data_IF_952913671510
#
_entry.id   IF_952913671510
#
_cell.length_a   1.000
_cell.length_b   1.000
_cell.length_c   1.000
_cell.angle_alpha   90.00
_cell.angle_beta   90.00
_cell.angle_gamma   90.00
#
_symmetry.space_group_name_H-M   'P 1'
#
loop_
_entity.id
_entity.type
_entity.pdbx_description
1 polymer ?
#
# COMPACT_ATOMS: atom_id res chain seq x y z
N UNK A 1 4.81 8.48 -8.56
CA UNK A 1 4.72 6.44 -8.00
C UNK A 1 5.64 6.46 -6.77
N UNK A 2 5.51 5.39 -5.89
CA UNK A 2 6.74 5.46 -4.97
C UNK A 2 6.38 3.64 -4.60
N UNK A 3 7.36 3.78 -4.12
CA UNK A 3 7.48 2.51 -3.53
C UNK A 3 8.28 1.92 -1.86
N UNK A 4 8.50 1.15 -1.27
CA UNK A 4 9.25 1.13 -0.05
C UNK A 4 10.84 0.39 -0.49
N UNK A 5 10.89 -0.43 -1.49
CA UNK A 5 12.45 -0.59 -2.40
C UNK A 5 12.69 0.36 -3.39
N UNK A 6 14.02 0.71 -2.69
CA UNK A 6 14.60 1.61 -3.64
C UNK A 6 15.42 0.87 -5.24
N UNK A 7 15.06 -0.52 -4.85
CA UNK A 7 15.33 -1.40 -6.08
C UNK A 7 14.23 -1.13 -7.04
N UNK A 8 12.93 -1.27 -6.58
CA UNK A 8 11.44 -0.67 -7.60
C UNK A 8 11.98 0.03 -8.30
N UNK A 9 12.37 0.92 -7.54
CA UNK A 9 12.14 2.74 -7.75
C UNK A 9 13.13 2.84 -8.72
N UNK A 10 14.79 2.24 -8.78
CA UNK A 10 15.59 2.44 -9.67
C UNK A 10 14.96 1.76 -11.07
N UNK A 11 14.18 0.43 -11.42
CA UNK A 11 13.51 -0.02 -12.27
C UNK A 11 12.85 1.13 -12.72
N UNK A 12 11.44 1.61 -12.41
CA UNK A 12 10.58 2.57 -12.78
C UNK A 12 11.54 4.10 -13.58
N UNK A 13 12.57 4.43 -12.67
CA UNK A 13 13.74 5.89 -12.71
C UNK A 13 13.72 5.60 -14.42
N UNK A 14 13.94 4.34 -15.19
CA UNK A 14 14.93 3.88 -16.62
C UNK A 14 13.54 4.57 -17.54
N UNK A 15 12.42 4.21 -16.98
CA UNK A 15 11.46 5.03 -17.99
C UNK A 15 11.35 5.98 -18.07
N UNK A 16 11.21 7.26 -18.81
CA UNK A 16 10.97 8.69 -18.53
C UNK A 16 9.83 8.91 -18.41
N UNK A 17 8.81 8.02 -19.19
CA UNK A 17 7.50 8.44 -18.68
C UNK A 17 6.59 8.65 -17.60
N UNK A 18 7.37 7.80 -16.84
CA UNK A 18 7.20 8.22 -15.21
C UNK A 18 7.91 9.37 -14.59
N UNK A 19 6.88 10.17 -13.90
CA UNK A 19 7.12 11.48 -13.53
C UNK A 19 6.90 11.01 -11.98
N UNK A 20 8.13 11.74 -11.08
CA UNK A 20 8.04 12.08 -9.10
C UNK A 20 7.78 10.68 -9.24
N UNK A 21 9.08 9.32 -8.96
CA UNK A 21 9.20 8.44 -8.86
C UNK A 21 10.48 8.59 -7.10
N UNK A 22 9.77 8.27 -6.38
CA UNK A 22 10.51 8.29 -4.79
C UNK A 22 10.22 7.29 -4.15
N UNK A 23 11.50 6.70 -3.20
CA UNK A 23 11.42 5.87 -1.91
C UNK A 23 10.41 6.07 -1.11
N UNK A 24 9.25 5.46 -0.59
CA UNK A 24 8.05 6.09 0.42
C UNK A 24 8.14 4.85 1.47
N UNK A 25 8.02 4.89 2.36
CA UNK A 25 7.50 3.87 3.72
C UNK A 25 6.44 4.28 4.10
N UNK A 26 4.96 3.87 3.49
CA UNK A 26 3.73 4.35 3.45
C UNK A 26 2.87 4.26 5.27
N UNK A 27 4.11 3.68 5.90
CA UNK A 27 3.96 3.53 7.75
C UNK A 27 4.39 5.00 8.37
N UNK A 28 5.95 4.81 8.02
CA UNK A 28 6.67 5.61 8.99
C UNK A 28 6.90 7.15 8.29
N UNK A 29 6.62 7.19 6.99
CA UNK A 29 7.79 8.63 6.24
C UNK A 29 6.46 9.62 6.43
N UNK A 30 6.80 10.40 6.21
CA UNK A 30 5.70 11.80 6.46
C UNK A 30 5.30 11.98 4.38
N UNK A 31 4.27 11.63 4.04
CA UNK A 31 3.59 11.52 2.80
C UNK A 31 4.05 12.59 2.72
N UNK A 32 3.63 14.26 3.02
CA UNK A 32 3.70 15.78 2.78
C UNK A 32 5.07 16.26 2.10
N UNK A 33 6.42 15.15 3.07
CA UNK A 33 7.38 15.97 2.74
C UNK A 33 8.02 16.13 1.34
N UNK A 34 7.26 14.66 0.09
CA UNK A 34 7.63 14.89 -1.19
C UNK A 34 6.34 15.01 -1.91
N UNK A 35 4.72 15.04 -1.06
CA UNK A 35 3.51 15.26 -1.96
C UNK A 35 2.84 16.75 -1.58
N UNK A 36 2.50 17.22 -2.51
CA UNK A 36 1.84 18.43 -1.21
C UNK A 36 0.76 18.19 -0.84
N UNK A 37 0.47 18.36 0.19
CA UNK A 37 -1.09 18.53 0.56
C UNK A 37 -2.10 18.72 0.06
N UNK A 38 -3.17 17.82 0.01
CA UNK A 38 -4.36 18.05 -0.61
C UNK A 38 -4.28 18.58 -1.74
N UNK A 39 -3.24 17.69 -2.73
CA UNK A 39 -3.29 17.67 -3.96
C UNK A 39 -3.41 16.92 -4.68
N UNK A 40 -3.45 15.97 -4.34
CA UNK A 40 -3.89 14.44 -5.42
C UNK A 40 -5.43 14.02 -5.08
N UNK A 41 -5.70 13.82 -6.72
CA UNK A 41 -6.61 13.37 -7.02
C UNK A 41 -7.38 11.69 -6.88
N UNK A 42 -6.73 11.29 -7.00
CA UNK A 42 -6.60 9.95 -6.87
C UNK A 42 -5.40 9.23 -5.93
N UNK A 43 -5.50 8.17 -5.35
CA UNK A 43 -4.38 7.33 -4.64
C UNK A 43 -4.26 5.82 -5.49
N UNK A 44 -3.86 5.34 -6.29
CA UNK A 44 -3.98 3.84 -6.62
C UNK A 44 -3.05 2.78 -5.83
N UNK A 45 -3.48 1.78 -4.69
CA UNK A 45 -2.53 1.42 -3.84
C UNK A 45 -3.33 -0.16 -4.49
N UNK A 46 -2.29 -1.03 -4.97
CA UNK A 46 -2.72 -2.11 -5.86
C UNK A 46 -1.71 -3.15 -5.35
N UNK A 47 -2.26 -4.15 -4.69
CA UNK A 47 -1.47 -5.04 -3.72
C UNK A 47 -0.27 -4.24 -3.05
N UNK A 48 -0.70 -3.43 -2.36
CA UNK A 48 0.70 -2.69 -1.36
C UNK A 48 -0.19 -2.67 -0.18
N UNK A 49 -0.89 -2.95 0.47
CA UNK A 49 -1.62 -3.04 1.93
C UNK A 49 -2.08 -4.47 2.62
N UNK A 50 -2.01 -5.52 2.21
CA UNK A 50 -2.35 -6.70 2.09
C UNK A 50 -0.56 -7.04 3.18
N UNK A 51 0.65 -7.06 3.00
CA UNK A 51 1.79 -6.76 4.02
C UNK A 51 1.48 -6.01 5.04
N UNK A 52 0.71 -5.11 5.29
CA UNK A 52 0.66 -4.53 6.47
C UNK A 52 0.19 -5.01 7.33
N UNK A 53 0.75 -5.04 8.91
CA UNK A 53 -0.16 -5.69 10.08
C UNK A 53 -1.34 -4.84 10.56
N UNK A 54 -2.10 -5.52 10.85
CA UNK A 54 -3.35 -4.55 11.48
C UNK A 54 -3.33 -2.83 11.91
N UNK A 55 -2.17 -3.22 13.08
CA UNK A 55 -1.61 -2.07 13.81
C UNK A 55 -1.14 -1.04 12.83
N UNK A 56 -0.70 -1.34 11.33
CA UNK A 56 -0.03 -0.67 10.94
C UNK A 56 -1.05 0.12 9.86
N UNK A 57 -2.35 0.03 9.59
CA UNK A 57 -3.21 0.37 8.93
C UNK A 57 -3.77 2.00 9.00
N UNK A 58 -4.10 2.17 9.99
CA UNK A 58 -4.13 3.78 10.71
C UNK A 58 -2.65 4.66 10.23
N UNK A 59 -1.88 4.31 10.57
CA UNK A 59 -1.12 5.26 10.01
C UNK A 59 -0.53 5.37 8.38
N UNK A 60 -0.88 4.42 7.48
CA UNK A 60 -0.68 4.07 6.56
C UNK A 60 -1.86 4.70 5.79
N UNK A 61 -2.95 5.05 6.37
CA UNK A 61 -4.36 5.24 5.66
C UNK A 61 -4.04 6.64 5.56
N UNK A 62 -3.56 7.34 7.28
CA UNK A 62 -3.50 8.82 7.47
C UNK A 62 -2.46 9.57 6.39
N UNK A 63 -1.45 8.89 6.03
CA UNK A 63 -0.70 9.15 4.96
C UNK A 63 -1.47 9.33 3.84
N UNK A 64 -1.90 8.73 3.14
CA UNK A 64 -2.49 8.53 2.23
C UNK A 64 -3.78 9.60 2.29
N UNK A 65 -4.45 9.55 2.96
CA UNK A 65 -5.69 10.34 3.41
C UNK A 65 -4.98 12.20 3.36
N UNK A 66 -3.85 12.39 3.89
CA UNK A 66 -3.16 13.89 4.68
C UNK A 66 -2.73 14.23 3.02
N UNK A 67 -2.75 13.51 1.32
CA UNK A 67 -1.87 14.29 0.23
C UNK A 67 -3.31 14.11 -0.60
N UNK A 68 -4.50 13.21 -0.13
CA UNK A 68 -5.82 13.19 -1.01
C UNK A 68 -6.21 14.60 -1.20
N UNK A 69 -6.76 15.26 -2.46
CA UNK A 69 -7.60 16.19 -2.02
C UNK A 69 -9.18 15.95 -1.00
N UNK A 70 -9.74 16.76 -0.32
CA UNK A 70 -10.98 16.50 0.29
C UNK A 70 -12.42 15.27 -0.51
N UNK A 71 -11.92 15.91 -2.00
CA UNK A 71 -12.92 14.62 -2.77
C UNK A 71 -12.13 13.89 -3.63
N UNK A 72 -10.74 13.77 -3.46
CA UNK A 72 -10.12 12.52 -3.77
C UNK A 72 -10.63 11.24 -3.29
N UNK A 73 -10.04 9.78 -3.99
CA UNK A 73 -10.27 8.77 -3.98
C UNK A 73 -9.01 8.04 -3.84
N UNK A 74 -9.04 7.14 -2.81
CA UNK A 74 -8.12 5.83 -2.46
C UNK A 74 -9.07 4.83 -3.70
N UNK A 75 -8.40 3.98 -4.74
CA UNK A 75 -8.76 2.93 -5.47
C UNK A 75 -7.77 1.96 -4.83
N UNK A 76 -8.28 0.93 -4.00
CA UNK A 76 -7.05 0.01 -3.74
C UNK A 76 -8.28 -1.28 -4.11
N UNK A 77 -6.95 -2.31 -4.21
CA UNK A 77 -7.26 -3.59 -4.49
C UNK A 77 -6.13 -4.68 -4.34
N UNK A 78 -6.97 -5.56 -3.34
CA UNK A 78 -5.76 -6.16 -2.39
C UNK A 78 -6.13 -7.81 -2.46
N UNK A 79 -5.19 -8.72 -1.64
CA UNK A 79 -5.38 -9.96 -1.39
C UNK A 79 -5.96 -10.24 -0.29
N UNK A 80 -6.95 -10.61 -0.57
CA UNK A 80 -8.21 -11.46 0.51
C UNK A 80 -7.88 -12.60 0.76
N UNK A 81 -8.75 -13.02 2.22
CA UNK A 81 -9.01 -14.43 2.29
C UNK A 81 -10.06 -15.73 1.69
N UNK A 82 -9.63 -16.64 0.97
CA UNK A 82 -10.07 -17.18 0.64
C UNK A 82 -9.72 -16.33 -1.53
N UNK A 83 -8.89 -15.41 -1.95
CA UNK A 83 -8.59 -14.98 -2.95
C UNK A 83 -8.09 -16.32 -3.59
N UNK A 84 -8.02 -16.34 -5.08
CA UNK A 84 -7.47 -16.92 -5.95
C UNK A 84 -5.80 -16.63 -6.01
N UNK A 85 -5.68 -15.77 -5.33
CA UNK A 85 -4.14 -15.34 -5.29
C UNK A 85 -3.50 -16.23 -4.27
N UNK A 86 -4.24 -15.90 -3.23
CA UNK A 86 -4.21 -16.93 -1.93
C UNK A 86 -4.41 -18.37 -1.68
N UNK A 87 -5.07 -18.70 -2.92
CA UNK A 87 -4.99 -20.46 -3.05
C UNK A 87 -3.79 -20.55 -3.85
N UNK A 88 -3.44 -20.10 -4.99
CA UNK A 88 -2.27 -20.22 -5.88
C UNK A 88 -0.79 -20.22 -5.14
N UNK A 89 -0.55 -18.78 -4.11
CA UNK A 89 0.34 -18.60 -3.46
C UNK A 89 0.28 -19.21 -2.20
N UNK A 90 -0.20 -19.89 -1.51
CA UNK A 90 -0.72 -20.41 -0.06
C UNK A 90 0.28 -21.94 0.02
N UNK A 91 0.02 -22.22 -1.24
CA UNK A 91 0.91 -23.70 -1.52
C UNK A 91 2.55 -23.72 -1.76
N UNK A 92 3.39 -22.39 -1.53
CA UNK A 92 4.50 -21.84 -1.68
C UNK A 92 4.97 -21.41 -0.52
N UNK A 93 4.37 -20.91 0.51
CA UNK A 93 4.20 -20.17 1.51
C UNK A 93 3.40 -20.62 2.95
N UNK A 94 3.54 -21.47 3.94
CA UNK A 94 3.00 -21.63 5.09
C UNK A 94 2.82 -20.20 5.87
N UNK A 95 1.64 -18.93 4.90
CA UNK A 95 1.97 -18.14 5.98
C UNK A 95 0.83 -18.17 6.99
N UNK A 96 1.68 -18.55 8.08
CA UNK A 96 0.83 -18.58 9.51
C UNK A 96 -1.00 -18.00 8.96
N UNK A 97 -1.79 -19.17 8.60
CA UNK A 97 -3.61 -18.47 8.98
C UNK A 97 -3.22 -17.21 9.62
N UNK A 98 -3.89 -16.07 9.67
CA UNK A 98 -4.58 -14.90 10.17
C UNK A 98 -5.46 -15.51 11.24
N UNK A 99 -5.37 -15.64 12.09
CA UNK A 99 -6.05 -16.84 13.38
C UNK A 99 -7.04 -15.92 13.58
N UNK A 100 -7.78 -16.85 12.72
CA UNK A 100 -9.58 -16.62 13.23
C UNK A 100 -9.53 -15.85 14.52
N UNK A 101 -10.01 -15.21 14.46
CA UNK A 101 -10.41 -14.52 16.25
C UNK A 101 -11.42 -15.62 16.41
N UNK A 102 -10.78 -15.86 17.97
CA UNK A 102 -11.69 -17.25 18.36
C UNK A 102 -13.24 -16.50 18.37
N UNK A 103 -14.36 -18.05 18.79
CA UNK A 103 -15.36 -17.10 18.95
C UNK A 103 -15.64 -16.31 20.40
N UNK A 104 -16.17 -15.43 19.81
CA UNK A 104 -16.60 -14.13 21.06
C UNK A 104 -17.72 -14.92 21.77
N UNK A 105 -17.19 -15.38 22.97
CA UNK A 105 -17.89 -15.32 23.67
C UNK A 105 -18.40 -14.20 24.28
#
# INVERSE_FOLDING_TARGET
>A
MCDFSPRAIGYVHVNPQYTNVFVANIINDDSTATIAPESLDLVSAICCLSPLALGDFPPALDNIACVLKRVGRLLFRDYVIGSQAEVHFAARCPVTRISTCGPMA
#
